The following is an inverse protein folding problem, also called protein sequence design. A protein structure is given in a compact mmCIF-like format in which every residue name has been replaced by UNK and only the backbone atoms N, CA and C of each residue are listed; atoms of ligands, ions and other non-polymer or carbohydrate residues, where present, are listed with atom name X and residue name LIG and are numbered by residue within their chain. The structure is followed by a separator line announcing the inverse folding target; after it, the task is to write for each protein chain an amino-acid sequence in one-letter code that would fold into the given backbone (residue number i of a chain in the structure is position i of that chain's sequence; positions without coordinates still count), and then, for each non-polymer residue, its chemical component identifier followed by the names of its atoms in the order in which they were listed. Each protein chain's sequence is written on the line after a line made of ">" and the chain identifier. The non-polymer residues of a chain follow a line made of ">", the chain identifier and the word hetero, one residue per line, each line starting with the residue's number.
data_IF_846328810974
#
_entry.id   IF_846328810974
#
_cell.length_a   1.000
_cell.length_b   1.000
_cell.length_c   1.000
_cell.angle_alpha   90.00
_cell.angle_beta   90.00
_cell.angle_gamma   90.00
#
_symmetry.space_group_name_H-M   'P 1'
#
loop_
_entity.id
_entity.type
_entity.pdbx_description
1 polymer ?
#
# COMPACT_ATOMS: atom_id res chain seq x y z
N UNK A 1 -37.69 7.00 -7.66
CA UNK A 1 -37.14 5.98 -6.53
C UNK A 1 -36.10 5.58 -6.86
N UNK A 2 -35.02 5.67 -6.46
CA UNK A 2 -34.46 4.50 -6.80
C UNK A 2 -34.34 3.23 -5.75
N UNK A 3 -33.48 2.60 -6.35
CA UNK A 3 -33.66 1.04 -6.09
C UNK A 3 -32.41 0.54 -4.64
N UNK A 4 -32.48 0.15 -3.75
CA UNK A 4 -31.62 -0.20 -2.64
C UNK A 4 -30.23 -0.63 -3.55
N UNK A 5 -29.61 -0.10 -2.62
CA UNK A 5 -27.83 -1.00 -2.97
C UNK A 5 -28.17 -2.33 -2.73
N UNK A 6 -27.20 -3.31 -3.87
CA UNK A 6 -27.46 -4.51 -3.27
C UNK A 6 -26.60 -4.88 -2.36
N UNK A 7 -27.02 -5.96 -0.99
CA UNK A 7 -26.17 -6.34 -0.26
C UNK A 7 -25.36 -6.95 -0.67
N UNK A 8 -23.73 -6.69 0.13
CA UNK A 8 -22.63 -7.88 -0.48
C UNK A 8 -22.62 -8.68 1.24
N UNK A 9 -22.00 -9.96 0.61
CA UNK A 9 -22.02 -10.62 2.11
C UNK A 9 -19.96 -10.55 2.26
N UNK A 10 -19.87 -10.59 3.69
CA UNK A 10 -18.47 -10.23 3.96
C UNK A 10 -17.40 -11.57 2.90
N UNK A 11 -16.27 -11.07 2.93
CA UNK A 11 -15.17 -11.86 1.99
C UNK A 11 -13.78 -11.85 3.20
N UNK A 12 -13.37 -13.03 3.39
CA UNK A 12 -12.15 -13.17 4.52
C UNK A 12 -11.55 -13.60 3.98
N UNK A 13 -9.85 -13.30 4.49
CA UNK A 13 -8.64 -13.94 3.75
C UNK A 13 -7.68 -13.97 5.11
N UNK A 14 -7.50 -15.22 5.17
CA UNK A 14 -6.01 -15.18 5.98
C UNK A 14 -4.94 -14.82 5.44
N UNK A 15 -3.93 -14.77 6.36
CA UNK A 15 -2.96 -13.67 5.92
C UNK A 15 -1.91 -14.96 5.68
N UNK A 16 -1.51 -16.14 6.37
CA UNK A 16 -1.13 -17.38 5.83
C UNK A 16 -1.27 -18.15 4.59
N UNK A 17 -2.95 -18.24 4.13
CA UNK A 17 -3.18 -18.32 2.81
C UNK A 17 -2.28 -17.36 1.65
N UNK A 18 -1.66 -16.17 2.36
CA UNK A 18 -1.63 -15.83 0.72
C UNK A 18 0.09 -15.78 0.74
N UNK A 19 0.40 -15.50 -0.35
CA UNK A 19 1.66 -15.65 -0.82
C UNK A 19 2.47 -14.90 -0.56
N UNK A 20 3.96 -14.61 0.02
CA UNK A 20 4.08 -13.39 -0.49
C UNK A 20 4.91 -12.71 -1.36
N UNK A 21 5.20 -11.66 -2.00
CA UNK A 21 5.12 -11.45 -3.25
C UNK A 21 6.36 -10.36 -3.28
N UNK A 22 7.78 -10.16 -4.17
CA UNK A 22 8.59 -9.57 -4.33
C UNK A 22 8.07 -8.11 -4.91
N UNK A 23 8.63 -7.11 -3.86
CA UNK A 23 8.31 -5.92 -4.28
C UNK A 23 9.78 -5.75 -5.25
N UNK A 24 9.25 -4.14 -5.76
CA UNK A 24 10.48 -3.70 -7.04
C UNK A 24 11.55 -3.44 -6.40
N UNK A 25 11.60 -2.82 -5.25
CA UNK A 25 12.87 -2.37 -4.16
C UNK A 25 13.22 -3.98 -3.41
N UNK A 26 14.80 -3.88 -3.19
CA UNK A 26 15.13 -4.97 -2.85
C UNK A 26 14.86 -4.63 -1.08
N UNK A 27 14.53 -6.17 -0.47
CA UNK A 27 14.40 -6.07 1.15
C UNK A 27 12.40 -6.10 1.03
N UNK A 28 11.80 -5.97 0.32
CA UNK A 28 10.86 -5.48 0.35
C UNK A 28 9.63 -6.68 -0.25
N UNK A 29 8.45 -7.10 0.74
CA UNK A 29 7.54 -8.06 -0.02
C UNK A 29 6.29 -7.68 0.32
N UNK A 30 5.49 -8.11 -0.68
CA UNK A 30 3.80 -7.94 0.18
C UNK A 30 2.91 -9.28 0.04
N UNK A 31 2.05 -8.77 1.00
CA UNK A 31 0.92 -10.01 0.84
C UNK A 31 -0.22 -9.09 0.14
N UNK A 32 -1.28 -9.21 -0.74
CA UNK A 32 -2.10 -8.49 -1.31
C UNK A 32 -3.59 -9.34 -0.43
N UNK A 33 -4.25 -8.79 -0.03
CA UNK A 33 -5.41 -9.50 0.88
C UNK A 33 -6.97 -9.35 -0.18
N UNK A 34 -6.96 -7.77 -0.42
CA UNK A 34 -8.00 -7.40 -0.66
C UNK A 34 -7.83 -6.26 -1.73
N UNK A 35 -8.08 -6.45 -3.36
CA UNK A 35 -7.81 -5.35 -3.99
C UNK A 35 -8.93 -5.02 -5.10
N UNK A 36 -8.92 -3.75 -5.13
CA UNK A 36 -10.33 -3.35 -6.49
C UNK A 36 -10.45 -4.14 -7.42
N UNK A 37 -11.60 -4.46 -7.66
CA UNK A 37 -12.13 -5.58 -9.12
C UNK A 37 -12.86 -3.90 -9.93
N UNK A 38 -12.37 -4.74 -11.33
CA UNK A 38 -13.04 -3.02 -12.19
C UNK A 38 -14.03 -2.79 -12.03
N UNK A 39 -14.95 -3.64 -11.53
CA UNK A 39 -16.61 -3.26 -11.83
C UNK A 39 -16.76 -2.41 -9.95
N UNK A 40 -15.56 -2.65 -9.39
CA UNK A 40 -15.88 -2.01 -8.22
C UNK A 40 -14.70 -1.10 -7.92
N UNK A 41 -14.13 -0.25 -8.95
CA UNK A 41 -12.44 0.23 -8.55
C UNK A 41 -12.99 1.45 -7.16
N UNK A 42 -13.72 1.82 -6.83
CA UNK A 42 -13.32 2.31 -5.71
C UNK A 42 -13.33 1.55 -4.01
N UNK A 43 -13.72 0.42 -4.18
CA UNK A 43 -12.99 -0.67 -3.47
C UNK A 43 -11.44 -0.38 -2.66
N UNK A 44 -11.37 -0.67 -1.50
CA UNK A 44 -9.93 -0.37 -0.70
C UNK A 44 -8.86 -1.74 -1.31
N UNK A 45 -7.72 -1.11 -1.39
CA UNK A 45 -6.59 -2.59 -1.55
C UNK A 45 -6.06 -2.11 -0.71
N UNK A 46 -6.00 -3.70 0.42
CA UNK A 46 -5.26 -3.94 1.97
C UNK A 46 -4.33 -4.96 1.62
N UNK A 47 -3.09 -4.79 2.55
CA UNK A 47 -2.37 -6.11 2.67
C UNK A 47 -1.06 -5.92 3.47
N UNK A 48 -0.14 -6.23 3.13
CA UNK A 48 1.24 -6.42 4.12
C UNK A 48 2.06 -5.68 3.47
N UNK A 49 3.22 -5.51 3.85
CA UNK A 49 4.57 -5.22 3.76
C UNK A 49 5.28 -5.28 4.17
N UNK A 50 6.33 -6.32 4.30
CA UNK A 50 7.20 -6.75 5.13
C UNK A 50 8.39 -5.85 4.66
N UNK A 51 9.42 -5.91 5.36
CA UNK A 51 11.13 -5.16 5.04
C UNK A 51 11.68 -6.09 5.52
N UNK A 52 13.17 -6.43 4.84
CA UNK A 52 14.39 -7.17 5.48
C UNK A 52 15.09 -5.51 5.95
N UNK A 53 15.86 -6.02 7.03
CA UNK A 53 17.03 -5.20 7.83
C UNK A 53 17.66 -4.12 6.66
N UNK A 54 17.95 -3.02 6.95
CA UNK A 54 18.62 -2.22 5.51
C UNK A 54 17.66 -2.31 4.40
N UNK A 55 16.35 -2.26 4.15
CA UNK A 55 15.49 -2.05 3.33
C UNK A 55 15.22 -0.45 2.93
N UNK A 56 15.23 -0.15 1.90
CA UNK A 56 15.19 1.30 1.24
C UNK A 56 13.91 1.48 0.61
N UNK A 57 13.21 2.72 0.23
CA UNK A 57 12.02 2.70 -0.58
C UNK A 57 12.63 4.46 -0.69
N UNK A 58 12.67 4.76 -1.99
CA UNK A 58 12.62 6.12 -2.51
C UNK A 58 11.63 6.65 -2.25
N UNK A 59 11.61 8.23 -2.17
CA UNK A 59 10.53 9.56 -2.29
C UNK A 59 9.59 9.22 -3.36
N UNK A 60 8.59 9.37 -3.46
CA UNK A 60 7.59 8.78 -4.41
C UNK A 60 6.32 9.23 -4.43
N UNK A 61 5.42 9.19 -5.26
CA UNK A 61 4.21 9.95 -5.19
C UNK A 61 2.97 8.97 -5.39
N UNK A 62 1.57 9.27 -4.63
CA UNK A 62 0.28 8.04 -5.01
C UNK A 62 -0.95 9.10 -5.47
N UNK A 63 -1.82 8.83 -6.15
CA UNK A 63 -2.89 9.65 -6.39
C UNK A 63 -3.95 8.88 -6.01
N UNK A 64 -4.02 8.51 -4.78
CA UNK A 64 -4.85 7.60 -4.00
C UNK A 64 -4.49 8.07 -2.68
N UNK A 65 -5.56 8.00 -1.44
CA UNK A 65 -5.19 8.13 -0.07
C UNK A 65 -4.67 6.89 0.32
N UNK A 66 -4.20 7.13 1.58
CA UNK A 66 -3.93 5.89 2.35
C UNK A 66 -3.44 6.05 3.51
N UNK A 67 -3.75 4.68 4.56
CA UNK A 67 -3.48 4.22 5.70
C UNK A 67 -2.47 3.55 6.39
N UNK A 68 -1.76 3.88 6.90
CA UNK A 68 -0.67 2.46 7.24
C UNK A 68 -0.41 2.56 8.59
N UNK A 69 -0.53 1.07 9.28
CA UNK A 69 0.01 1.02 10.91
C UNK A 69 1.37 -0.14 10.72
N UNK A 70 2.35 0.48 11.57
CA UNK A 70 3.56 -0.28 12.12
C UNK A 70 3.46 -1.18 12.43
N UNK A 71 3.54 -2.22 12.54
CA UNK A 71 3.32 -3.32 13.49
C UNK A 71 4.38 -4.14 13.97
N UNK A 72 5.07 -3.93 13.44
CA UNK A 72 6.77 -4.20 13.95
C UNK A 72 7.81 -3.56 13.46
N UNK A 73 8.41 -3.14 14.01
CA UNK A 73 10.12 -2.50 13.47
C UNK A 73 9.95 -0.86 13.53
N UNK A 74 10.84 -0.46 13.41
CA UNK A 74 11.60 1.00 13.53
C UNK A 74 11.69 1.13 12.23
N UNK A 75 11.10 2.72 11.50
CA UNK A 75 10.97 2.96 10.52
C UNK A 75 11.47 4.73 10.43
N UNK A 76 12.52 4.98 9.23
CA UNK A 76 12.70 6.32 9.14
C UNK A 76 12.16 6.46 7.99
N UNK A 77 11.45 7.87 8.29
CA UNK A 77 10.69 8.38 7.05
C UNK A 77 10.89 9.67 6.82
N UNK A 78 11.32 10.45 5.83
CA UNK A 78 11.48 11.31 5.59
C UNK A 78 12.52 12.01 7.05
N UNK A 79 12.21 12.85 8.01
CA UNK A 79 13.39 12.89 9.14
C UNK A 79 12.58 12.18 10.27
N UNK A 80 11.21 11.86 9.92
CA UNK A 80 10.86 11.15 10.93
C UNK A 80 11.42 9.29 11.36
N UNK A 81 11.78 8.91 12.88
CA UNK A 81 11.92 7.73 13.03
C UNK A 81 10.41 7.44 14.13
N UNK A 82 10.13 6.08 13.07
CA UNK A 82 8.27 5.83 13.82
C UNK A 82 8.96 4.21 14.21
N UNK A 83 7.71 3.64 15.39
CA UNK A 83 8.03 2.30 15.88
C UNK A 83 7.07 1.72 15.89
N UNK A 84 6.71 0.56 16.62
CA UNK A 84 5.38 0.08 16.06
C UNK A 84 4.12 0.94 17.16
N UNK A 85 3.21 0.55 16.17
CA UNK A 85 1.63 1.13 16.70
C UNK A 85 1.74 2.54 16.26
N UNK A 86 2.59 2.81 15.55
CA UNK A 86 2.36 4.55 14.63
C UNK A 86 1.28 3.97 13.82
N UNK A 87 0.70 4.85 13.46
CA UNK A 87 -0.45 4.99 12.45
C UNK A 87 -0.49 5.92 11.67
N UNK A 88 -0.99 6.13 10.31
CA UNK A 88 -0.01 7.26 9.24
C UNK A 88 -1.79 7.52 8.13
N UNK A 89 -1.55 8.54 8.22
CA UNK A 89 -3.16 8.87 7.20
C UNK A 89 -1.90 9.87 6.24
N UNK A 90 -2.51 9.61 4.99
CA UNK A 90 -2.01 10.50 3.62
C UNK A 90 -2.85 10.33 2.94
N UNK A 91 -3.20 11.86 2.56
CA UNK A 91 -4.79 12.14 1.78
C UNK A 91 -3.82 11.95 0.62
N UNK A 92 -4.92 12.53 -0.30
CA UNK A 92 -5.15 12.10 -2.15
C UNK A 92 -4.89 13.25 -2.53
N UNK A 93 -4.00 13.98 -3.51
CA UNK A 93 -2.72 13.14 -3.51
C UNK A 93 -1.88 13.45 -2.40
N UNK A 94 -0.32 12.41 -2.66
CA UNK A 94 0.37 12.59 -1.71
C UNK A 94 1.78 12.15 -1.85
N UNK A 95 2.77 12.77 -1.45
CA UNK A 95 3.75 12.50 -1.43
C UNK A 95 4.61 11.44 -0.27
N UNK A 96 5.50 10.16 -0.46
CA UNK A 96 5.64 9.40 0.48
C UNK A 96 6.77 9.72 0.79
N UNK A 97 7.80 10.15 1.77
CA UNK A 97 8.99 10.49 1.87
C UNK A 97 9.81 9.32 1.84
N UNK A 98 11.25 9.51 1.32
CA UNK A 98 11.87 7.96 1.50
C UNK A 98 11.99 7.41 2.63
N UNK A 99 11.70 5.96 2.76
CA UNK A 99 12.01 4.94 4.29
C UNK A 99 13.24 4.72 4.12
N UNK A 100 13.83 4.18 5.07
CA UNK A 100 14.64 2.89 5.51
C UNK A 100 14.43 2.39 6.45
N UNK A 101 14.95 1.39 6.96
CA UNK A 101 14.76 0.52 8.19
C UNK A 101 15.69 -0.27 8.11
N UNK A 102 16.83 0.04 9.58
CA UNK A 102 17.85 -0.52 10.26
C UNK A 102 17.78 -2.05 10.70
N UNK A 103 16.24 -1.91 11.40
CA UNK A 103 15.56 -3.29 12.12
C UNK A 103 14.65 -4.54 11.46
N UNK A 104 14.76 -3.52 9.92
CA UNK A 104 13.32 -4.36 9.34
C UNK A 104 11.67 -4.30 9.85
N UNK A 105 10.99 -4.76 9.10
CA UNK A 105 9.47 -4.59 9.63
C UNK A 105 8.50 -4.91 9.57
N UNK A 106 7.03 -4.94 9.37
CA UNK A 106 5.62 -4.80 9.38
C UNK A 106 4.93 -3.90 9.23
N UNK A 107 4.22 -3.68 8.71
CA UNK A 107 3.35 -2.61 7.84
C UNK A 107 1.77 -3.55 7.37
N UNK A 108 1.05 -3.00 7.94
CA UNK A 108 -0.17 -3.09 6.84
C UNK A 108 -0.93 -2.14 6.67
N UNK A 109 -1.27 -2.22 5.36
CA UNK A 109 -1.76 -0.74 4.74
C UNK A 109 -3.14 -1.08 4.02
N UNK A 110 -4.06 0.03 4.22
CA UNK A 110 -4.90 0.31 3.45
C UNK A 110 -5.04 1.39 2.43
N UNK A 111 -5.41 1.56 1.01
CA UNK A 111 -5.61 2.35 -0.15
C UNK A 111 -6.36 2.62 -0.31
N UNK A 112 -7.37 3.51 -0.92
CA UNK A 112 -8.38 3.83 -1.26
C UNK A 112 -8.10 4.99 -2.02
N UNK A 113 -9.47 5.40 -3.21
CA UNK A 113 -9.98 6.36 -4.21
C UNK A 113 -10.08 7.38 -2.91
N UNK A 114 -9.20 8.36 -3.23
CA UNK A 114 -9.74 9.60 -2.31
C UNK A 114 -10.71 10.92 -3.12
N UNK A 115 -10.75 11.72 -2.45
CA UNK A 115 -12.02 12.88 -3.43
C UNK A 115 -10.82 13.72 -3.55
N UNK A 116 -9.97 13.84 -4.09
CA UNK A 116 -9.42 14.93 -4.99
C UNK A 116 -9.04 14.22 -6.32
N UNK A 117 -8.61 13.89 -6.58
CA UNK A 117 -8.16 13.06 -7.94
C UNK A 117 -8.77 12.28 -8.64
N UNK A 118 -10.24 11.25 -7.39
CA UNK A 118 -11.09 10.78 -7.76
C UNK A 118 -10.21 9.34 -8.25
N UNK A 119 -8.69 8.89 -8.26
CA UNK A 119 -8.49 7.46 -8.61
C UNK A 119 -8.21 6.92 -7.38
N UNK A 120 -7.88 5.93 -7.70
CA UNK A 120 -7.71 4.33 -7.13
C UNK A 120 -6.36 3.54 -6.99
N UNK A 121 -6.05 2.86 -6.01
CA UNK A 121 -4.41 1.81 -6.31
C UNK A 121 -5.38 0.96 -7.14
N UNK A 122 -4.98 1.05 -8.46
CA UNK A 122 -5.26 0.03 -9.30
C UNK A 122 -4.24 -0.37 -9.46
N UNK A 123 -4.22 -2.16 -9.26
CA UNK A 123 -2.29 -2.18 -10.14
C UNK A 123 -2.69 -2.74 -11.40
N UNK A 124 -2.86 -2.40 -12.11
CA UNK A 124 -3.28 -2.53 -13.81
C UNK A 124 -1.82 -2.77 -14.40
N UNK A 125 -0.48 -2.71 -14.37
CA UNK A 125 0.80 -3.25 -14.48
C UNK A 125 1.76 -2.24 -14.28
N UNK A 126 1.06 -1.02 -13.62
CA UNK A 126 2.28 -0.40 -12.94
C UNK A 126 2.67 -0.98 -11.21
N UNK A 127 1.81 -1.65 -11.37
CA UNK A 127 1.95 -2.25 -9.87
C UNK A 127 1.50 -3.88 -9.93
N UNK A 128 1.90 -4.60 -11.29
CA UNK A 128 1.43 -5.93 -11.66
C UNK A 128 2.92 -6.56 -10.53
N UNK A 129 1.99 -6.62 -9.42
CA UNK A 129 3.32 -7.64 -8.94
C UNK A 129 4.02 -9.45 -9.08
N UNK A 130 3.42 -9.89 -10.41
CA UNK A 130 3.57 -10.82 -10.84
C UNK A 130 4.84 -10.79 -11.90
N UNK A 131 4.67 -9.55 -12.59
CA UNK A 131 5.69 -9.55 -13.91
C UNK A 131 6.74 -8.52 -13.04
N UNK A 132 6.31 -7.62 -12.20
CA UNK A 132 7.17 -7.44 -11.15
C UNK A 132 7.69 -5.84 -11.70
N UNK A 133 6.62 -5.31 -12.50
CA UNK A 133 7.18 -4.17 -13.88
C UNK A 133 7.31 -3.24 -12.48
N UNK A 134 8.29 -2.00 -12.80
CA UNK A 134 8.64 -1.00 -12.49
C UNK A 134 7.58 0.01 -12.32
N UNK A 135 7.27 0.43 -10.88
CA UNK A 135 6.78 1.57 -11.07
C UNK A 135 6.64 2.76 -11.94
N UNK A 136 5.70 3.28 -12.26
CA UNK A 136 5.93 4.67 -14.01
C UNK A 136 6.57 5.57 -13.08
N UNK A 137 7.74 6.30 -13.61
CA UNK A 137 8.11 7.54 -12.99
C UNK A 137 7.17 8.69 -12.36
N UNK A 138 6.06 8.96 -12.79
CA UNK A 138 4.95 9.65 -12.15
C UNK A 138 4.66 8.69 -10.64
N UNK A 139 5.12 7.89 -10.01
CA UNK A 139 5.05 7.36 -8.86
C UNK A 139 6.48 7.75 -7.91
N UNK A 140 7.36 7.80 -8.79
CA UNK A 140 8.91 7.90 -8.23
C UNK A 140 9.42 9.06 -8.73
N UNK A 141 8.34 9.95 -7.96
CA UNK A 141 9.00 11.61 -8.11
C UNK A 141 10.01 11.89 -6.94
N UNK A 142 10.97 12.27 -6.93
CA UNK A 142 12.37 12.41 -6.15
C UNK A 142 12.30 14.00 -6.65
#
# INVERSE_FOLDING_TARGET
>A
MSQPAKDHGPEYRHVDDMPWETLRFPGQESKMLFHPRPERATEPNTGFVRYEPGAYHPRHRHDFAQVWHIIEGTFKIGERTLGPGTVVFYADPHYEEDLSTETGGLMFFVQYTGPDTGKGPIYDGRFNMKERKALSEENLQV
#
